data_IF_374821026549
#
_entry.id   IF_374821026549
#
_cell.length_a   1.000
_cell.length_b   1.000
_cell.length_c   1.000
_cell.angle_alpha   90.00
_cell.angle_beta   90.00
_cell.angle_gamma   90.00
#
_symmetry.space_group_name_H-M   'P 1'
#
loop_
_entity.id
_entity.type
_entity.pdbx_description
1 polymer ?
#
# COMPACT_ATOMS: atom_id res chain seq x y z
N UNK A 1 -49.09 -1.29 0.32
CA UNK A 1 -47.63 -1.98 0.75
C UNK A 1 -46.83 -1.42 -0.43
N UNK A 2 -45.94 -0.52 0.73
CA UNK A 2 -44.84 -0.19 -0.54
C UNK A 2 -43.59 -1.10 -0.71
N UNK A 3 -43.81 -1.39 -1.90
CA UNK A 3 -42.24 -2.54 -1.94
C UNK A 3 -41.16 -2.14 -0.81
N UNK A 4 -40.53 -3.01 0.04
CA UNK A 4 -39.45 -2.61 0.68
C UNK A 4 -38.16 -2.70 -0.37
N UNK A 5 -37.93 -1.38 0.00
CA UNK A 5 -36.45 -0.95 -1.09
C UNK A 5 -35.05 -1.86 -0.74
N UNK A 6 -35.00 -2.86 -1.48
CA UNK A 6 -34.08 -3.82 -1.41
C UNK A 6 -32.59 -2.81 -1.73
N UNK A 7 -32.18 -2.70 -0.63
CA UNK A 7 -30.45 -2.18 -0.62
C UNK A 7 -29.29 -3.71 -0.79
N UNK A 8 -29.06 -3.10 -1.85
CA UNK A 8 -27.95 -4.12 -2.82
C UNK A 8 -27.00 -4.39 -1.21
N UNK A 9 -26.59 -5.72 -1.47
CA UNK A 9 -25.43 -5.95 -0.41
C UNK A 9 -24.33 -5.47 -0.73
N UNK A 10 -23.33 -5.33 -0.16
CA UNK A 10 -22.42 -4.57 -0.05
C UNK A 10 -21.54 -5.57 -1.22
N UNK A 11 -20.55 -5.23 -2.00
CA UNK A 11 -19.91 -6.38 -3.16
C UNK A 11 -19.09 -6.95 -2.49
N UNK A 12 -19.02 -8.38 -2.19
CA UNK A 12 -18.10 -9.21 -1.41
C UNK A 12 -16.63 -8.81 -2.20
N UNK A 13 -15.55 -8.92 -2.10
CA UNK A 13 -13.98 -8.84 -2.97
C UNK A 13 -13.54 -9.76 -2.47
N UNK A 14 -12.50 -10.35 -3.34
CA UNK A 14 -11.72 -11.71 -2.78
C UNK A 14 -10.34 -10.87 -2.01
N UNK A 15 -10.17 -10.41 -2.13
CA UNK A 15 -8.80 -9.69 -1.56
C UNK A 15 -9.09 -8.50 -1.88
N UNK A 16 -8.04 -7.66 -0.44
CA UNK A 16 -8.05 -6.14 -0.17
C UNK A 16 -6.71 -6.06 0.43
N UNK A 17 -5.85 -5.21 0.10
CA UNK A 17 -4.68 -5.12 0.29
C UNK A 17 -4.33 -3.49 0.73
N UNK A 18 -4.52 -3.05 2.04
CA UNK A 18 -3.89 -2.30 3.12
C UNK A 18 -2.50 -1.65 3.18
N UNK A 19 -1.91 -0.66 3.47
CA UNK A 19 -0.39 -0.14 3.97
C UNK A 19 -0.07 1.09 4.49
N UNK A 20 0.61 1.14 5.00
CA UNK A 20 1.09 2.25 5.26
C UNK A 20 0.19 3.31 6.32
N UNK A 21 -0.64 2.95 7.45
CA UNK A 21 -1.79 3.04 7.89
C UNK A 21 -1.12 3.88 9.32
N UNK A 22 0.02 3.79 9.73
CA UNK A 22 0.76 4.02 11.03
C UNK A 22 -0.10 4.18 12.36
N UNK A 23 -0.87 3.56 12.54
CA UNK A 23 -1.90 3.49 13.44
C UNK A 23 -1.27 3.61 14.75
N UNK A 24 -1.57 4.93 15.49
CA UNK A 24 -0.65 5.95 16.49
C UNK A 24 -0.29 7.04 16.42
N UNK A 25 0.06 6.86 14.78
CA UNK A 25 0.85 8.35 14.24
C UNK A 25 -0.73 9.80 14.83
N UNK A 26 0.25 10.39 14.42
CA UNK A 26 -1.00 12.04 14.36
C UNK A 26 -1.67 12.55 13.02
N UNK A 27 -0.13 11.46 12.24
CA UNK A 27 -0.87 11.80 10.79
C UNK A 27 -2.04 10.89 10.16
N UNK A 28 -2.69 10.11 10.88
CA UNK A 28 -3.46 8.58 10.30
C UNK A 28 -4.59 9.25 10.51
N UNK A 29 -5.43 9.07 9.34
CA UNK A 29 -6.87 9.25 8.82
C UNK A 29 -7.29 7.61 9.51
N UNK A 30 -7.49 7.82 10.98
CA UNK A 30 -7.82 6.12 11.37
C UNK A 30 -9.24 6.20 11.76
N UNK A 31 -10.30 6.93 11.33
CA UNK A 31 -11.76 7.13 11.18
C UNK A 31 -11.88 6.87 10.06
N UNK A 32 -11.62 7.31 8.90
CA UNK A 32 -11.73 7.10 7.56
C UNK A 32 -11.02 5.78 7.38
N UNK A 33 -10.14 4.84 7.86
CA UNK A 33 -9.64 3.63 7.50
C UNK A 33 -10.70 3.09 8.20
N UNK A 34 -11.25 3.07 9.81
CA UNK A 34 -12.09 2.47 10.41
C UNK A 34 -13.56 2.28 9.23
N UNK A 35 -14.37 3.26 9.31
CA UNK A 35 -14.98 3.63 8.44
C UNK A 35 -15.29 2.52 7.09
N UNK A 36 -14.12 2.57 6.10
CA UNK A 36 -13.75 1.59 5.53
C UNK A 36 -13.69 0.24 5.52
N UNK A 37 -13.12 -0.39 6.71
CA UNK A 37 -13.36 -1.44 7.14
C UNK A 37 -14.42 -1.99 7.59
N UNK A 38 -15.48 -1.28 8.09
CA UNK A 38 -17.20 -1.38 8.71
C UNK A 38 -17.27 -1.82 7.56
N UNK A 39 -17.23 -1.45 6.43
CA UNK A 39 -18.26 -1.14 4.89
C UNK A 39 -17.79 -2.34 3.92
N UNK A 40 -16.23 -3.18 4.71
CA UNK A 40 -15.67 -4.24 3.75
C UNK A 40 -16.23 -5.31 3.94
N UNK A 41 -16.57 -6.33 2.75
CA UNK A 41 -16.62 -7.47 2.89
C UNK A 41 -15.72 -8.26 1.80
N UNK A 42 -15.01 -9.10 2.69
CA UNK A 42 -13.58 -9.92 2.07
C UNK A 42 -13.29 -10.99 2.02
N UNK A 43 -12.70 -11.94 1.10
CA UNK A 43 -12.46 -13.34 1.94
C UNK A 43 -10.63 -13.14 2.29
N UNK A 44 -9.86 -12.18 1.91
CA UNK A 44 -8.91 -11.70 2.25
C UNK A 44 -8.20 -10.37 2.68
N UNK A 45 -7.85 -10.17 3.94
CA UNK A 45 -7.30 -8.82 3.99
C UNK A 45 -6.07 -8.80 4.60
N UNK A 46 -5.14 -8.41 3.47
CA UNK A 46 -3.48 -8.12 2.93
C UNK A 46 -3.25 -6.66 3.96
N UNK A 47 -2.62 -6.86 5.05
CA UNK A 47 -1.98 -6.12 6.04
C UNK A 47 -1.11 -6.09 5.65
N UNK A 48 -0.04 -4.60 4.50
CA UNK A 48 1.12 -5.09 3.57
C UNK A 48 2.20 -3.78 4.26
N UNK A 49 2.00 -3.72 5.39
CA UNK A 49 3.37 -3.29 6.21
C UNK A 49 3.25 -1.67 6.82
N UNK A 50 3.45 -1.43 7.83
CA UNK A 50 3.37 0.05 8.31
C UNK A 50 1.70 0.26 9.01
N UNK A 51 1.39 -0.59 9.43
CA UNK A 51 0.08 -0.99 10.24
C UNK A 51 -0.62 -0.17 11.09
N UNK A 52 0.84 -0.27 12.38
CA UNK A 52 1.10 0.02 13.21
C UNK A 52 2.28 0.98 13.67
N UNK A 53 2.80 2.29 14.08
CA UNK A 53 3.42 3.09 14.39
C UNK A 53 4.12 2.51 15.76
N UNK A 54 4.92 1.41 15.75
CA UNK A 54 5.59 1.05 16.97
C UNK A 54 6.74 2.53 17.78
N UNK A 55 6.69 3.34 16.43
CA UNK A 55 7.96 3.58 16.86
C UNK A 55 7.69 5.04 17.52
N UNK A 56 6.28 5.54 17.10
CA UNK A 56 5.78 6.72 17.80
C UNK A 56 5.47 6.21 19.17
N UNK A 57 4.67 4.65 19.25
CA UNK A 57 4.34 4.60 20.62
C UNK A 57 5.44 4.39 21.48
N UNK A 58 6.21 3.85 21.14
CA UNK A 58 7.95 3.87 22.20
C UNK A 58 8.43 5.36 22.90
N UNK A 59 7.97 6.44 21.88
CA UNK A 59 8.03 7.56 22.27
C UNK A 59 7.20 8.35 23.33
N UNK A 60 5.91 7.43 23.52
CA UNK A 60 5.19 8.07 24.55
C UNK A 60 4.42 9.26 23.78
N UNK A 61 4.42 9.14 22.38
CA UNK A 61 3.54 10.25 21.95
C UNK A 61 2.88 9.58 20.75
N UNK A 62 2.09 8.62 21.14
CA UNK A 62 0.93 7.80 20.32
C UNK A 62 -0.35 8.39 20.60
N UNK A 63 -0.56 8.94 19.66
CA UNK A 63 -2.16 9.63 19.27
C UNK A 63 -3.19 8.53 19.43
N UNK A 64 -3.34 7.61 20.48
CA UNK A 64 -4.31 6.70 20.44
C UNK A 64 -5.54 6.89 21.25
N UNK A 65 -6.85 7.15 20.27
CA UNK A 65 -7.52 7.37 20.80
C UNK A 65 -8.86 6.54 20.40
N UNK A 66 -10.64 6.75 20.00
CA UNK A 66 -11.32 5.95 19.88
C UNK A 66 -11.60 5.84 18.75
N UNK A 67 -10.54 6.77 17.61
CA UNK A 67 -10.89 6.30 15.85
C UNK A 67 -9.57 4.90 16.05
N UNK A 68 -8.43 4.75 16.45
CA UNK A 68 -7.78 3.89 16.43
C UNK A 68 -8.40 2.32 17.14
N UNK A 69 -9.46 2.51 18.07
CA UNK A 69 -10.10 1.44 19.27
C UNK A 69 -11.21 1.07 17.57
N UNK A 70 -11.59 2.25 17.31
CA UNK A 70 -13.07 1.60 15.70
C UNK A 70 -11.96 0.58 14.71
N UNK A 71 -10.55 0.83 14.63
CA UNK A 71 -10.18 -0.19 13.53
C UNK A 71 -9.71 -1.40 13.97
N UNK A 72 -9.39 -1.07 14.96
CA UNK A 72 -9.01 -2.74 15.72
C UNK A 72 -10.14 -3.35 15.95
N UNK A 73 -11.33 -3.02 16.04
CA UNK A 73 -12.78 -3.61 16.69
C UNK A 73 -13.09 -3.76 15.19
N UNK A 74 -13.02 -3.21 14.01
CA UNK A 74 -13.42 -3.73 12.43
C UNK A 74 -12.47 -4.83 12.34
N UNK A 75 -11.35 -4.86 12.15
CA UNK A 75 -10.25 -5.80 11.74
C UNK A 75 -10.64 -7.15 12.73
N UNK A 76 -11.30 -7.38 13.66
CA UNK A 76 -11.70 -8.11 14.78
C UNK A 76 -13.32 -8.50 14.26
N UNK A 77 -14.09 -7.44 13.59
CA UNK A 77 -14.94 -8.06 13.44
C UNK A 77 -15.10 -8.60 11.76
N UNK A 78 -14.40 -8.54 10.97
CA UNK A 78 -13.67 -9.14 9.80
C UNK A 78 -13.53 -10.52 10.01
N UNK A 79 -12.51 -10.79 10.92
CA UNK A 79 -12.03 -12.08 11.11
C UNK A 79 -13.12 -12.93 11.83
N UNK A 80 -14.14 -12.48 12.97
CA UNK A 80 -15.12 -12.85 13.08
C UNK A 80 -16.07 -13.61 11.81
N UNK A 81 -16.19 -12.47 11.12
CA UNK A 81 -17.10 -12.58 9.82
C UNK A 81 -16.47 -13.78 8.85
N UNK A 82 -15.04 -13.95 9.30
CA UNK A 82 -14.54 -14.72 8.25
C UNK A 82 -13.24 -14.60 7.37
N UNK A 83 -12.88 -13.41 7.12
CA UNK A 83 -12.01 -12.81 6.51
C UNK A 83 -10.14 -13.41 7.11
N UNK A 84 -9.77 -14.04 6.35
CA UNK A 84 -8.54 -13.86 6.70
C UNK A 84 -7.45 -13.04 6.34
N UNK A 85 -7.02 -12.65 7.47
CA UNK A 85 -6.19 -11.22 8.07
C UNK A 85 -4.34 -11.83 7.31
N UNK A 86 -3.84 -11.25 6.77
CA UNK A 86 -2.52 -11.53 6.13
C UNK A 86 -1.86 -10.45 6.84
N UNK A 87 -0.87 -10.48 7.82
CA UNK A 87 0.18 -9.35 8.07
C UNK A 87 0.97 -9.73 7.56
N UNK A 88 1.72 -8.42 6.62
CA UNK A 88 2.64 -8.24 6.09
C UNK A 88 3.77 -7.08 7.13
N UNK A 89 4.70 -7.39 7.96
CA UNK A 89 5.28 -6.25 8.37
C UNK A 89 6.49 -5.51 7.58
N UNK A 90 6.23 -4.04 7.78
CA UNK A 90 6.88 -3.11 7.56
C UNK A 90 8.17 -2.35 8.04
N UNK A 91 8.79 -1.69 7.98
CA UNK A 91 10.20 -0.84 8.46
C UNK A 91 9.85 -0.48 9.74
N UNK A 92 8.26 0.29 9.63
CA UNK A 92 7.94 0.78 11.08
C UNK A 92 7.13 -0.25 12.33
N UNK A 93 6.73 -1.13 11.79
CA UNK A 93 6.49 -2.67 12.51
C UNK A 93 7.44 -3.81 12.42
N UNK A 94 8.50 -3.05 12.94
CA UNK A 94 9.88 -4.18 12.58
C UNK A 94 10.04 -5.20 13.32
N UNK A 95 9.43 -4.67 14.80
CA UNK A 95 9.41 -5.77 16.01
C UNK A 95 8.71 -6.93 15.87
N UNK A 96 7.38 -7.12 14.69
CA UNK A 96 6.49 -7.62 14.18
C UNK A 96 7.05 -8.81 13.36
N UNK A 97 8.19 -8.14 12.72
CA UNK A 97 8.47 -9.57 11.95
C UNK A 97 9.30 -10.83 12.88
N UNK A 98 9.40 -10.67 14.07
CA UNK A 98 9.75 -11.56 15.03
C UNK A 98 8.94 -12.95 15.25
N UNK A 99 7.18 -12.41 14.87
CA UNK A 99 6.30 -13.38 14.62
C UNK A 99 6.04 -14.06 13.30
N UNK A 100 7.03 -13.67 12.36
CA UNK A 100 6.86 -14.00 11.10
C UNK A 100 6.73 -15.63 11.24
N UNK A 101 5.57 -16.32 10.59
CA UNK A 101 5.85 -17.99 10.52
C UNK A 101 4.46 -18.12 11.48
N UNK A 102 3.95 -17.10 12.46
CA UNK A 102 2.73 -17.71 13.58
C UNK A 102 1.81 -17.50 12.58
N UNK A 103 0.46 -18.57 12.72
CA UNK A 103 -0.25 -18.69 12.15
C UNK A 103 -1.49 -18.99 13.22
N UNK A 104 -2.42 -17.65 13.55
CA UNK A 104 -3.81 -18.06 14.13
C UNK A 104 -4.66 -18.55 13.77
N UNK A 105 -5.84 -18.48 13.95
CA UNK A 105 -7.39 -18.86 13.40
C UNK A 105 -7.41 -17.54 12.65
N UNK A 106 -7.88 -17.12 11.52
CA UNK A 106 -7.64 -16.48 10.84
C UNK A 106 -7.36 -15.09 10.14
N UNK A 107 -5.55 -15.44 11.12
CA UNK A 107 -4.52 -13.93 10.62
C UNK A 107 -3.02 -14.97 10.76
N UNK A 108 -2.07 -14.75 9.73
CA UNK A 108 -1.14 -15.11 9.39
C UNK A 108 -0.05 -13.79 9.48
N UNK A 109 1.11 -14.36 10.09
CA UNK A 109 2.39 -13.14 10.18
C UNK A 109 3.45 -13.36 8.78
N UNK A 110 3.10 -13.13 8.05
CA UNK A 110 4.38 -13.59 7.16
C UNK A 110 5.27 -12.30 6.63
N UNK A 111 6.47 -12.73 6.20
CA UNK A 111 7.50 -12.06 5.38
C UNK A 111 7.29 -11.16 4.36
N UNK A 112 6.36 -11.95 3.15
CA UNK A 112 5.89 -11.61 2.25
C UNK A 112 4.77 -12.95 2.12
N UNK A 113 3.73 -12.05 0.82
CA UNK A 113 2.96 -13.96 0.59
C UNK A 113 2.74 -13.73 -1.00
N UNK A 114 2.19 -14.72 -1.43
CA UNK A 114 2.24 -14.74 -3.15
C UNK A 114 0.48 -14.52 -2.67
N UNK A 115 -0.18 -13.98 -3.45
CA UNK A 115 -1.51 -14.40 -3.45
C UNK A 115 -2.16 -14.19 -5.09
N UNK A 116 -2.67 -15.27 -5.17
CA UNK A 116 -3.19 -16.34 -6.06
C UNK A 116 -4.57 -15.51 -6.95
N UNK A 117 -5.07 -14.44 -8.21
CA UNK A 117 -5.88 -13.91 -8.69
C UNK A 117 -6.92 -14.86 -8.88
N UNK A 118 -8.22 -14.79 -9.45
CA UNK A 118 -9.21 -15.32 -9.90
C UNK A 118 -8.87 -15.26 -11.03
N UNK A 119 -8.28 -14.75 -11.99
CA UNK A 119 -7.55 -14.81 -13.17
C UNK A 119 -6.67 -15.56 -13.40
N UNK A 120 -5.54 -16.23 -12.70
CA UNK A 120 -4.40 -16.84 -12.56
C UNK A 120 -3.36 -16.29 -12.19
N UNK A 121 -3.44 -14.71 -12.16
CA UNK A 121 -2.23 -14.36 -12.05
C UNK A 121 -1.44 -14.61 -10.85
N UNK A 122 0.01 -14.53 -10.22
CA UNK A 122 0.92 -14.96 -9.12
C UNK A 122 0.75 -13.55 -8.92
N UNK A 123 0.71 -12.84 -7.63
CA UNK A 123 0.86 -11.40 -7.27
C UNK A 123 1.98 -11.45 -6.03
N UNK A 124 3.50 -11.22 -6.07
CA UNK A 124 4.30 -10.92 -4.77
C UNK A 124 3.53 -9.87 -3.79
N UNK A 125 3.07 -10.08 -2.95
CA UNK A 125 2.97 -9.09 -2.19
C UNK A 125 3.87 -8.90 -0.91
N UNK A 126 4.30 -7.88 -0.65
CA UNK A 126 5.59 -7.43 0.04
C UNK A 126 5.17 -5.63 0.36
N UNK A 127 5.64 -5.35 1.76
CA UNK A 127 5.95 -4.03 2.36
C UNK A 127 6.60 -3.06 0.89
N UNK A 128 7.58 -3.39 0.39
CA UNK A 128 8.75 -2.76 -0.22
C UNK A 128 10.25 -1.92 0.74
N UNK A 129 9.98 -1.72 1.57
CA UNK A 129 11.22 -1.32 2.35
C UNK A 129 12.57 -2.22 2.22
N UNK A 130 12.47 -3.98 1.65
CA UNK A 130 13.70 -4.12 0.90
C UNK A 130 14.12 -3.61 -0.06
N UNK A 131 13.32 -2.64 -0.97
CA UNK A 131 13.90 -2.14 -2.03
C UNK A 131 14.89 -0.89 -2.14
N UNK A 132 14.61 -0.48 -0.57
CA UNK A 132 15.24 1.09 -0.52
C UNK A 132 16.80 0.85 -0.74
N UNK A 133 17.05 -0.29 -0.06
CA UNK A 133 18.65 -0.51 0.00
C UNK A 133 19.02 -0.71 -1.66
N UNK A 134 18.95 -1.08 -2.67
CA UNK A 134 18.32 -1.24 -4.66
C UNK A 134 18.55 0.50 -4.77
N UNK A 135 17.65 1.45 -4.44
CA UNK A 135 17.28 2.49 -5.03
C UNK A 135 18.43 3.53 -4.14
N UNK A 136 18.73 3.54 -3.38
CA UNK A 136 19.79 4.56 -2.53
C UNK A 136 21.29 4.67 -3.09
N UNK A 137 21.32 5.74 -3.49
CA UNK A 137 22.64 6.70 -2.60
C UNK A 137 22.92 6.55 -1.34
N UNK A 138 23.18 5.28 -0.92
CA UNK A 138 23.58 6.46 1.10
C UNK A 138 22.72 6.59 2.18
N UNK A 139 22.92 5.51 3.01
CA UNK A 139 21.36 5.61 3.78
C UNK A 139 21.43 6.84 4.91
N UNK A 140 21.42 7.76 4.58
CA UNK A 140 21.23 8.98 5.56
C UNK A 140 19.92 9.96 5.09
N UNK A 141 19.39 9.95 4.41
CA UNK A 141 18.30 10.80 3.40
C UNK A 141 16.76 10.74 4.46
N UNK A 142 16.33 9.75 5.08
CA UNK A 142 15.05 9.58 5.78
C UNK A 142 14.92 10.29 6.73
N UNK A 143 15.70 10.26 7.95
CA UNK A 143 15.75 11.36 8.94
C UNK A 143 16.11 12.66 8.64
N UNK A 144 16.89 13.03 7.77
CA UNK A 144 17.32 13.79 6.89
C UNK A 144 16.03 15.00 6.62
N UNK A 145 15.25 14.12 5.49
CA UNK A 145 14.05 14.61 4.81
C UNK A 145 13.09 15.15 5.81
N UNK A 146 12.52 14.79 6.74
CA UNK A 146 11.57 15.03 7.67
C UNK A 146 11.57 16.06 8.14
N UNK A 147 13.08 16.18 8.81
CA UNK A 147 13.49 17.55 9.60
C UNK A 147 13.97 18.25 9.11
N UNK A 148 14.56 17.96 7.71
CA UNK A 148 15.09 19.32 6.95
C UNK A 148 13.51 19.85 6.35
N UNK A 149 12.44 19.10 5.80
CA UNK A 149 11.04 19.48 5.51
C UNK A 149 10.59 20.47 6.22
N UNK A 150 10.14 20.04 7.78
CA UNK A 150 9.69 21.45 8.79
C UNK A 150 10.85 22.16 8.78
N UNK A 151 11.84 22.23 8.97
CA UNK A 151 13.13 23.38 9.12
C UNK A 151 13.06 24.38 7.64
N UNK A 152 12.65 23.39 6.72
CA UNK A 152 12.70 24.48 5.33
C UNK A 152 11.87 25.03 5.34
N UNK A 153 10.31 24.48 5.35
CA UNK A 153 8.99 25.52 5.47
C UNK A 153 8.79 26.85 6.60
N UNK A 154 9.80 26.70 7.74
CA UNK A 154 9.49 27.43 9.07
C UNK A 154 10.63 28.27 8.53
N UNK A 155 11.81 28.36 7.74
CA UNK A 155 13.07 28.86 7.55
C UNK A 155 12.48 29.49 6.19
N UNK A 156 12.20 28.97 5.33
CA UNK A 156 11.94 29.87 4.17
C UNK A 156 10.57 31.14 4.39
N UNK A 157 9.92 30.92 5.36
CA UNK A 157 9.02 32.46 6.14
C UNK A 157 10.17 33.44 6.87
N UNK A 158 11.04 33.09 7.58
CA UNK A 158 11.93 33.79 8.42
C UNK A 158 13.02 34.72 7.17
N UNK A 159 13.66 34.05 6.52
CA UNK A 159 14.49 33.95 5.42
C UNK A 159 13.75 34.96 4.34
N UNK A 160 13.08 35.17 4.03
CA UNK A 160 11.95 35.73 3.06
C UNK A 160 11.62 37.19 3.70
N UNK A 161 10.97 37.20 4.76
CA UNK A 161 10.71 38.39 5.76
C UNK A 161 12.35 38.96 5.84
N UNK A 162 13.10 38.47 6.07
CA UNK A 162 14.63 38.92 6.05
C UNK A 162 15.37 39.22 5.18
N UNK A 163 15.37 38.54 3.81
CA UNK A 163 16.03 38.77 2.96
C UNK A 163 14.87 40.06 1.94
N UNK A 164 13.82 40.38 2.31
CA UNK A 164 12.83 41.72 2.22
C UNK A 164 13.43 42.76 3.00
N UNK A 165 13.88 42.77 3.75
CA UNK A 165 14.45 43.60 4.68
C UNK A 165 15.85 44.16 3.88
N UNK A 166 16.22 43.23 3.54
CA UNK A 166 17.87 43.76 2.95
C UNK A 166 17.57 43.60 1.55
N UNK A 167 16.78 43.95 0.81
CA UNK A 167 17.00 44.15 -0.24
C UNK A 167 17.18 43.00 -1.23
N UNK A 168 17.42 42.04 -0.82
CA UNK A 168 17.70 40.97 -2.42
C UNK A 168 16.80 40.03 -2.86
N UNK A 169 16.97 39.59 -4.38
CA UNK A 169 16.52 38.89 -4.87
C UNK A 169 15.85 37.80 -4.54
N UNK A 170 14.51 37.10 -5.05
CA UNK A 170 13.89 35.92 -4.66
C UNK A 170 15.20 35.05 -5.04
N UNK A 171 15.22 33.98 -4.31
CA UNK A 171 15.54 32.29 -4.02
C UNK A 171 14.20 31.57 -4.69
N UNK A 172 14.82 30.74 -5.80
CA UNK A 172 14.14 30.25 -7.06
C UNK A 172 13.93 28.61 -5.96
N UNK A 173 12.69 28.81 -4.65
CA UNK A 173 11.91 27.52 -4.50
C UNK A 173 11.48 26.73 -5.59
N UNK A 174 11.09 27.21 -6.76
CA UNK A 174 10.73 26.94 -8.01
C UNK A 174 11.90 25.71 -8.27
N UNK A 175 13.16 26.10 -8.50
CA UNK A 175 13.92 25.07 -9.09
C UNK A 175 14.71 23.99 -7.66
N UNK A 176 14.40 24.32 -6.64
CA UNK A 176 14.87 23.52 -5.46
C UNK A 176 13.33 22.17 -5.76
N UNK A 177 12.64 22.63 -5.99
CA UNK A 177 11.21 21.96 -5.55
C UNK A 177 11.36 20.95 -7.06
N UNK A 178 11.88 21.58 -8.30
CA UNK A 178 11.74 20.85 -9.55
C UNK A 178 13.16 20.02 -9.26
N UNK A 179 14.23 19.94 -8.75
CA UNK A 179 15.00 19.26 -8.86
C UNK A 179 14.85 18.00 -7.59
N UNK A 180 13.77 18.62 -6.27
CA UNK A 180 13.49 17.57 -5.93
C UNK A 180 12.35 16.93 -6.56
N UNK A 181 11.77 17.31 -7.04
CA UNK A 181 10.60 16.61 -8.10
C UNK A 181 10.98 15.27 -9.24
N UNK A 182 12.29 15.98 -9.64
CA UNK A 182 12.92 15.15 -10.64
C UNK A 182 14.01 14.09 -9.99
N UNK A 183 14.55 14.25 -8.49
CA UNK A 183 15.14 13.07 -8.00
C UNK A 183 13.68 11.92 -7.54
N UNK A 184 12.81 12.60 -7.14
CA UNK A 184 11.66 12.02 -6.23
C UNK A 184 11.47 11.15 -7.89
N UNK A 185 10.75 11.72 -8.70
CA UNK A 185 10.45 10.60 -9.89
C UNK A 185 11.09 9.50 -10.26
N UNK A 186 12.51 10.07 -10.28
CA UNK A 186 13.80 8.88 -10.48
C UNK A 186 13.69 8.00 -9.46
N UNK A 187 13.32 8.71 -7.77
CA UNK A 187 13.38 7.51 -6.94
C UNK A 187 12.17 6.43 -7.16
N UNK A 188 11.03 6.79 -7.59
CA UNK A 188 9.96 6.08 -7.39
C UNK A 188 10.17 5.23 -8.94
N UNK A 189 10.41 5.63 -9.98
CA UNK A 189 11.01 5.29 -11.22
C UNK A 189 11.71 3.62 -10.62
N UNK A 190 12.75 4.14 -9.97
CA UNK A 190 13.69 2.81 -9.63
C UNK A 190 13.04 1.67 -8.85
N UNK A 191 12.39 2.44 -7.58
CA UNK A 191 11.21 1.33 -7.19
C UNK A 191 10.78 0.49 -7.70
N UNK A 192 9.94 1.17 -8.66
CA UNK A 192 8.87 0.61 -9.43
C UNK A 192 9.57 -0.77 -10.13
N UNK A 193 10.55 -0.24 -10.69
CA UNK A 193 11.59 -0.98 -11.03
C UNK A 193 11.83 -1.93 -10.70
N UNK A 194 12.49 -2.11 -9.33
CA UNK A 194 13.10 -2.63 -8.74
C UNK A 194 11.76 -3.98 -8.48
N UNK A 195 11.00 -3.55 -7.85
CA UNK A 195 10.05 -4.04 -7.67
C UNK A 195 9.31 -5.60 -9.02
N UNK A 196 9.25 -4.82 -9.95
CA UNK A 196 8.81 -5.62 -11.08
C UNK A 196 9.65 -6.75 -11.26
N UNK A 197 11.15 -6.62 -11.09
CA UNK A 197 12.26 -7.07 -11.58
C UNK A 197 12.40 -7.87 -10.26
N UNK A 198 11.72 -8.19 -9.20
CA UNK A 198 12.01 -8.85 -7.92
C UNK A 198 10.70 -10.13 -7.97
N UNK A 199 9.72 -9.41 -8.89
CA UNK A 199 8.47 -10.62 -9.53
C UNK A 199 9.06 -11.23 -10.57
N UNK A 200 9.71 -10.62 -11.83
CA UNK A 200 10.16 -11.19 -12.72
C UNK A 200 10.90 -12.15 -12.11
N UNK A 201 11.84 -12.19 -11.25
CA UNK A 201 12.96 -12.67 -11.14
C UNK A 201 12.22 -14.21 -10.04
N UNK A 202 11.24 -13.96 -9.88
CA UNK A 202 10.21 -15.03 -8.93
C UNK A 202 9.59 -15.40 -9.86
N UNK A 203 9.55 -15.64 -11.29
CA UNK A 203 8.57 -16.08 -12.26
C UNK A 203 7.16 -15.75 -11.66
N UNK A 204 6.70 -14.39 -11.36
CA UNK A 204 5.50 -14.31 -10.59
C UNK A 204 5.02 -12.96 -11.91
N UNK A 205 3.85 -12.71 -11.36
CA UNK A 205 2.91 -12.36 -12.70
C UNK A 205 2.99 -10.37 -12.22
N UNK A 206 3.41 -10.15 -11.17
CA UNK A 206 3.48 -8.89 -10.50
C UNK A 206 3.70 -8.94 -8.97
N UNK A 207 3.54 -7.46 -8.57
CA UNK A 207 4.12 -7.36 -7.08
C UNK A 207 2.63 -6.20 -6.80
N UNK A 208 2.59 -6.37 -5.14
CA UNK A 208 1.34 -5.64 -4.54
C UNK A 208 2.67 -5.06 -3.46
N UNK A 209 2.72 -3.73 -3.12
CA UNK A 209 3.21 -2.98 -2.54
C UNK A 209 2.63 -2.15 -1.90
N UNK A 210 3.69 -1.10 -0.20
CA UNK A 210 3.37 0.00 -0.49
C UNK A 210 4.77 0.90 -0.24
N UNK A 211 4.77 1.13 1.37
CA UNK A 211 6.35 1.98 1.64
C UNK A 211 6.93 3.23 0.89
N UNK A 212 6.14 3.65 -0.46
CA UNK A 212 6.51 5.07 -0.79
C UNK A 212 4.97 6.05 -1.14
N UNK A 213 4.12 5.32 -0.31
CA UNK A 213 2.59 5.96 -0.17
C UNK A 213 2.62 6.94 -1.91
N UNK A 214 2.98 6.05 -2.51
CA UNK A 214 2.59 6.50 -4.19
C UNK A 214 1.24 5.39 -4.77
N UNK A 215 -0.40 5.83 -4.41
CA UNK A 215 -1.23 4.79 -4.69
C UNK A 215 -1.18 4.87 -6.31
N UNK A 216 -1.00 3.55 -7.27
CA UNK A 216 -0.58 2.87 -8.11
C UNK A 216 -0.96 1.85 -8.98
N UNK A 217 -1.73 1.79 -10.45
CA UNK A 217 -1.70 0.38 -10.38
C UNK A 217 -1.98 0.35 -12.15
N UNK A 218 -1.11 -0.95 -12.12
CA UNK A 218 -0.36 -0.79 -13.95
C UNK A 218 0.32 -1.96 -14.17
N UNK A 219 0.07 -2.15 -15.48
CA UNK A 219 0.96 -3.51 -16.12
C UNK A 219 1.82 -2.91 -16.99
N UNK A 220 3.09 -3.57 -16.75
CA UNK A 220 4.08 -3.36 -18.09
C UNK A 220 4.84 -4.62 -18.08
N UNK A 221 5.26 -4.58 -19.67
CA UNK A 221 5.41 -5.83 -19.89
C UNK A 221 4.93 -6.74 -19.58
N UNK A 222 3.62 -7.23 -19.56
CA UNK A 222 3.24 -8.78 -18.84
C UNK A 222 2.87 -8.93 -17.25
N UNK A 223 4.03 -7.89 -16.43
CA UNK A 223 4.13 -7.65 -15.40
C UNK A 223 3.40 -6.73 -14.02
N UNK A 224 2.41 -7.08 -13.45
CA UNK A 224 1.77 -5.89 -12.52
C UNK A 224 2.75 -5.75 -12.00
N UNK A 225 2.16 -3.60 -11.30
CA UNK A 225 2.76 -3.13 -10.45
C UNK A 225 1.31 -2.56 -9.40
N UNK A 226 0.90 -3.16 -8.57
CA UNK A 226 0.09 -2.27 -7.77
C UNK A 226 1.05 -1.71 -6.52
N UNK A 227 0.40 -0.66 -6.16
CA UNK A 227 1.23 0.31 -4.97
C UNK A 227 -0.11 0.51 -3.93
N UNK A 228 -0.34 0.34 -2.91
CA UNK A 228 -2.06 0.39 -2.43
C UNK A 228 -2.35 1.78 -2.00
N UNK A 229 -0.95 2.42 -1.88
CA UNK A 229 -1.21 4.03 -1.13
C UNK A 229 -1.03 3.81 0.30
N UNK A 230 -1.60 4.68 1.18
CA UNK A 230 -1.57 4.59 2.40
C UNK A 230 -2.53 5.51 3.08
N UNK A 231 -3.00 5.64 4.09
CA UNK A 231 -3.82 6.33 5.39
C UNK A 231 -3.71 7.52 5.72
N UNK A 232 -2.49 8.13 5.18
CA UNK A 232 -1.83 9.39 5.41
C UNK A 232 -2.35 10.40 4.55
N UNK A 233 -1.92 10.47 3.20
CA UNK A 233 -1.97 11.01 2.14
C UNK A 233 -3.10 10.47 0.72
N UNK A 234 -3.37 9.44 0.49
CA UNK A 234 -4.01 9.56 -0.64
C UNK A 234 -5.59 8.51 0.18
N UNK A 235 -5.61 7.63 1.28
CA UNK A 235 -7.09 7.39 1.54
C UNK A 235 -7.21 5.88 0.62
N UNK A 236 -6.90 4.94 -0.08
CA UNK A 236 -6.38 4.23 -0.77
C UNK A 236 -6.62 2.45 -0.18
N UNK A 237 -6.62 1.59 -1.43
CA UNK A 237 -6.84 0.34 -0.99
C UNK A 237 -6.61 -0.13 -2.42
N UNK A 238 -6.31 -1.33 -2.63
CA UNK A 238 -6.04 -2.33 -3.66
C UNK A 238 -7.27 -3.29 -3.09
N UNK A 239 -8.24 -3.56 -4.38
CA UNK A 239 -8.96 -5.02 -4.14
C UNK A 239 -8.67 -5.75 -5.17
N UNK A 240 -9.33 -6.77 -5.27
CA UNK A 240 -9.32 -7.70 -6.01
C UNK A 240 -10.97 -8.50 -5.96
N UNK A 241 -11.54 -8.16 -7.54
CA UNK A 241 -13.05 -8.64 -7.87
C UNK A 241 -13.37 -10.07 -7.92
N UNK A 242 -14.21 -10.55 -7.81
CA UNK A 242 -15.09 -12.17 -7.87
C UNK A 242 -14.43 -12.59 -9.26
N UNK A 243 -14.36 -11.39 -10.29
CA UNK A 243 -13.75 -11.87 -11.79
C UNK A 243 -11.93 -11.55 -12.11
N UNK A 244 -11.52 -11.67 -10.89
CA UNK A 244 -10.42 -11.37 -11.21
C UNK A 244 -9.89 -9.84 -11.48
N UNK A 245 -10.47 -9.02 -11.85
CA UNK A 245 -10.55 -7.36 -11.73
C UNK A 245 -9.78 -6.95 -10.55
N UNK A 246 -8.79 -6.32 -11.16
CA UNK A 246 -7.79 -5.39 -9.93
C UNK A 246 -7.96 -3.79 -10.28
N UNK A 247 -8.53 -3.06 -8.96
CA UNK A 247 -9.23 -2.12 -8.46
C UNK A 247 -8.27 -1.25 -7.35
N UNK A 248 -7.93 -0.13 -7.83
CA UNK A 248 -7.22 0.93 -6.91
C UNK A 248 -8.51 1.98 -6.27
N UNK A 249 -9.40 1.81 -5.15
CA UNK A 249 -10.40 2.20 -4.43
C UNK A 249 -9.98 3.09 -3.22
N UNK A 250 -10.59 4.30 -3.92
CA UNK A 250 -10.43 5.37 -2.44
C UNK A 250 -11.61 4.66 -1.55
N UNK A 251 -10.92 5.59 -0.21
CA UNK A 251 -11.83 5.35 1.06
C UNK A 251 -13.42 5.61 0.53
N UNK A 252 -13.87 6.41 -0.30
CA UNK A 252 -15.46 6.45 -0.53
C UNK A 252 -15.43 5.83 -1.65
N UNK A 253 -15.27 4.32 -2.04
CA UNK A 253 -15.19 3.69 -3.39
C UNK A 253 -15.15 4.04 -4.82
N UNK A 254 -14.29 5.42 -4.71
CA UNK A 254 -14.09 5.87 -6.16
C UNK A 254 -12.82 5.19 -7.03
N UNK A 255 -13.07 4.60 -7.84
CA UNK A 255 -12.18 3.79 -8.81
C UNK A 255 -11.21 4.77 -9.31
N UNK A 256 -10.40 5.06 -8.70
CA UNK A 256 -8.94 5.55 -9.69
C UNK A 256 -8.13 5.09 -10.29
N UNK A 257 -8.08 3.46 -10.50
CA UNK A 257 -7.44 3.01 -11.64
C UNK A 257 -8.08 1.62 -11.52
N UNK A 258 -7.84 0.65 -12.69
CA UNK A 258 -8.08 -0.69 -12.96
C UNK A 258 -7.48 -1.32 -13.95
N UNK A 259 -7.27 -2.56 -13.55
CA UNK A 259 -6.70 -3.50 -14.70
C UNK A 259 -7.93 -4.33 -14.39
N UNK A 260 -8.30 -5.12 -15.76
CA UNK A 260 -9.33 -6.25 -16.14
C UNK A 260 -8.38 -6.85 -16.12
N UNK A 261 -9.26 -8.88 -15.68
CA UNK A 261 -8.97 -9.77 -15.74
C UNK A 261 -8.25 -10.04 -17.11
N UNK A 262 -7.04 -10.75 -17.05
CA UNK A 262 -6.54 -11.73 -17.86
C UNK A 262 -7.66 -12.40 -18.57
N UNK A 263 -7.23 -12.49 -19.83
CA UNK A 263 -8.02 -13.41 -20.50
C UNK A 263 -7.72 -15.14 -20.21
N UNK A 264 -8.99 -16.19 -20.43
CA UNK A 264 -7.89 -17.05 -20.07
C UNK A 264 -7.02 -17.48 -21.00
N UNK A 265 -5.45 -18.22 -20.30
CA UNK A 265 -5.01 -18.59 -21.20
C UNK A 265 -5.62 -19.75 -21.77
N UNK A 266 -4.88 -19.79 -23.38
CA UNK A 266 -5.60 -20.95 -23.80
C UNK A 266 -4.54 -22.16 -23.58
N UNK A 267 -5.26 -22.95 -22.85
CA UNK A 267 -4.85 -24.49 -23.17
C UNK A 267 -3.83 -24.81 -24.33
N UNK A 268 -2.31 -24.78 -23.96
CA UNK A 268 -1.85 -25.08 -25.34
C UNK A 268 -2.32 -26.73 -25.44
N UNK A 269 -2.44 -26.73 -27.15
CA UNK A 269 -3.42 -27.94 -27.19
C UNK A 269 -2.39 -29.29 -26.98
N UNK A 270 -3.20 -30.04 -26.89
CA UNK A 270 -2.61 -31.90 -26.41
C UNK A 270 -1.78 -31.67 -27.61
N UNK A 271 -0.61 -31.55 -27.42
CA UNK A 271 0.30 -32.67 -28.51
C UNK A 271 -0.26 -34.10 -28.69
N UNK A 272 -0.74 -34.26 -29.81
CA UNK A 272 -1.47 -35.41 -30.26
C UNK A 272 0.18 -36.40 -30.14
N UNK A 273 0.71 -37.27 -28.85
CA UNK A 273 0.88 -38.28 -28.04
C UNK A 273 0.62 -39.03 -29.16
N UNK A 274 1.55 -39.54 -30.08
CA UNK A 274 1.34 -40.52 -31.48
C UNK A 274 1.39 -41.64 -30.10
N UNK A 275 0.26 -42.39 -30.72
CA UNK A 275 0.00 -43.86 -30.52
C UNK A 275 0.79 -44.83 -31.50
N UNK A 276 1.96 -45.24 -30.77
CA UNK A 276 2.87 -45.92 -31.60
C UNK A 276 2.24 -47.39 -31.33
N UNK A 277 1.90 -48.22 -31.88
CA UNK A 277 1.51 -49.44 -32.25
C UNK A 277 2.58 -50.38 -31.96
#
# INVERSE_FOLDING_TARGET
MSPASIVPLPLRRRAVFVSDVHLGSKHCHAAEFADFLQGLRCDKLYLVGDIVDLWWMSQRRAAWGSAQYRVVEALHALARAGTELIYVPGNHDRSIRRFCGLTLPRMQVRRRAIHLTADGRRLLVTHGDDYDAITQFGGMQEKFGDWLYERILTGNKLTNQVRRRFGKRYWSLADFLKRRSGAAERYIARFVQAGLDDARKRGLDGIVCGHIHRASLFEREGCVYANDGDWVESLTALVEDPDGTLRLLTHTGETRALLPPRAPRALPKDKELPYAA
#
